data_IF_408701448436
#
_entry.id   IF_408701448436
#
_cell.length_a   1.000
_cell.length_b   1.000
_cell.length_c   1.000
_cell.angle_alpha   90.00
_cell.angle_beta   90.00
_cell.angle_gamma   90.00
#
_symmetry.space_group_name_H-M   'P 1'
#
loop_
_entity.id
_entity.type
_entity.pdbx_description
1 polymer ?
#
# COMPACT_ATOMS: atom_id res chain seq x y z
N UNK A 1 -5.34 19.00 -9.20
CA UNK A 1 -6.05 18.50 -7.87
C UNK A 1 -5.43 19.06 -7.18
N UNK A 2 -3.95 18.73 -6.46
CA UNK A 2 -3.41 19.27 -5.44
C UNK A 2 -3.26 20.35 -4.56
N UNK A 3 -2.76 21.86 -5.61
CA UNK A 3 -3.09 22.58 -5.55
C UNK A 3 -4.26 23.07 -5.43
N UNK A 4 -5.27 22.55 -5.70
CA UNK A 4 -6.89 23.57 -5.49
C UNK A 4 -7.33 22.27 -4.04
N UNK A 5 -6.60 21.20 -3.65
CA UNK A 5 -6.88 21.11 -2.43
C UNK A 5 -6.28 21.21 -0.95
N UNK A 6 -5.25 22.45 -1.50
CA UNK A 6 -4.45 23.20 -1.40
C UNK A 6 -4.70 24.40 -0.71
N UNK A 7 -5.31 25.11 -1.61
CA UNK A 7 -6.28 26.07 -1.35
C UNK A 7 -7.76 26.00 -0.80
N UNK A 8 -8.21 25.06 -0.99
CA UNK A 8 -8.98 24.63 -0.45
C UNK A 8 -8.78 24.36 1.16
N UNK A 9 -7.77 23.86 1.85
CA UNK A 9 -7.19 23.90 3.10
C UNK A 9 -6.95 25.02 3.85
N UNK A 10 -6.08 25.57 2.96
CA UNK A 10 -6.23 27.32 3.55
C UNK A 10 -7.21 27.84 3.83
N UNK A 11 -8.47 27.87 2.45
CA UNK A 11 -9.60 28.92 2.60
C UNK A 11 -10.51 28.00 3.85
N UNK A 12 -10.35 26.44 4.71
CA UNK A 12 -11.18 25.87 5.36
C UNK A 12 -10.68 26.06 6.46
N UNK A 13 -9.12 27.02 6.72
CA UNK A 13 -8.51 27.75 8.48
C UNK A 13 -8.96 26.45 9.34
N UNK A 14 -8.39 25.38 8.74
CA UNK A 14 -8.72 23.76 10.28
C UNK A 14 -7.65 24.67 11.54
N UNK A 15 -8.38 24.19 12.38
CA UNK A 15 -7.22 24.16 13.66
C UNK A 15 -6.29 23.58 13.63
N UNK A 16 -5.28 24.32 13.68
CA UNK A 16 -4.04 23.37 13.35
C UNK A 16 -4.03 22.65 15.17
N UNK A 17 -4.36 22.60 16.15
CA UNK A 17 -4.08 22.21 17.17
C UNK A 17 -4.52 20.85 16.83
N UNK A 18 -5.96 20.71 16.18
CA UNK A 18 -6.61 19.62 16.08
C UNK A 18 -6.12 18.35 14.89
N UNK A 19 -6.01 19.22 13.82
CA UNK A 19 -4.79 18.64 12.89
C UNK A 19 -3.26 17.77 13.48
N UNK A 20 -2.69 18.57 14.29
CA UNK A 20 -1.54 18.21 15.16
C UNK A 20 -2.02 16.80 15.75
N UNK A 21 -2.95 16.83 17.10
CA UNK A 21 -3.24 16.09 17.46
C UNK A 21 -3.82 15.03 16.93
N UNK A 22 -4.42 14.91 15.60
CA UNK A 22 -5.03 13.69 14.64
C UNK A 22 -3.91 13.20 14.08
N UNK A 23 -2.91 13.82 13.55
CA UNK A 23 -1.64 13.22 12.93
C UNK A 23 -0.70 12.53 14.08
N UNK A 24 -0.52 12.77 15.41
CA UNK A 24 0.03 12.28 15.91
C UNK A 24 -0.09 11.33 17.10
N UNK A 25 -1.78 11.32 17.54
CA UNK A 25 -2.28 10.49 18.52
C UNK A 25 -3.36 9.54 17.56
N UNK A 26 -3.47 8.48 17.40
CA UNK A 26 -3.93 7.46 16.72
C UNK A 26 -5.67 7.10 17.79
N UNK A 27 -6.56 7.87 17.72
CA UNK A 27 -7.92 7.42 18.17
C UNK A 27 -8.46 6.68 16.94
N UNK A 28 -8.66 5.22 17.80
CA UNK A 28 -9.59 4.16 17.13
C UNK A 28 -10.60 3.86 17.95
N UNK A 29 -11.88 4.43 17.09
CA UNK A 29 -12.85 3.71 17.56
C UNK A 29 -13.98 2.68 16.03
N UNK A 30 -14.63 1.78 16.98
CA UNK A 30 -14.97 0.04 16.53
C UNK A 30 -15.43 0.40 15.31
N UNK A 31 -16.27 2.05 14.66
CA UNK A 31 -16.80 2.35 13.55
C UNK A 31 -15.87 2.43 12.41
N UNK A 32 -14.97 3.12 13.09
CA UNK A 32 -13.20 3.98 12.36
C UNK A 32 -12.63 2.81 11.54
N UNK A 33 -12.55 1.61 12.86
CA UNK A 33 -11.60 0.82 12.53
C UNK A 33 -11.41 0.26 10.85
N UNK A 34 -12.15 -0.07 10.16
CA UNK A 34 -12.60 -0.67 8.83
C UNK A 34 -11.78 0.04 8.17
N UNK A 35 -12.56 1.71 7.77
CA UNK A 35 -11.93 2.99 6.58
C UNK A 35 -10.72 2.91 7.48
N UNK A 36 -10.24 3.06 8.76
CA UNK A 36 -8.14 3.53 8.85
C UNK A 36 -7.64 2.46 8.42
N UNK A 37 -7.63 0.86 8.59
CA UNK A 37 -7.69 -0.16 7.55
C UNK A 37 -7.29 0.07 6.28
N UNK A 38 -8.35 0.45 5.61
CA UNK A 38 -9.09 0.64 4.31
C UNK A 38 -7.79 1.57 3.50
N UNK A 39 -7.45 2.69 4.16
CA UNK A 39 -6.58 3.20 4.32
C UNK A 39 -5.16 3.19 4.13
N UNK A 40 -4.64 2.28 4.98
CA UNK A 40 -3.66 2.02 5.55
C UNK A 40 -3.24 0.83 3.94
N UNK A 41 -4.92 0.02 3.92
CA UNK A 41 -4.42 -0.89 3.07
C UNK A 41 -4.24 -0.58 0.97
N UNK A 42 -4.61 0.54 0.95
CA UNK A 42 -4.48 1.52 -0.30
C UNK A 42 -3.09 2.38 -0.53
N UNK A 43 -3.40 2.69 0.63
CA UNK A 43 -1.46 3.56 0.78
C UNK A 43 -0.16 2.76 0.57
N UNK A 44 -0.33 1.26 0.72
CA UNK A 44 0.90 0.61 0.58
C UNK A 44 0.20 -0.82 -0.84
N UNK A 45 0.61 -0.16 -1.69
CA UNK A 45 0.03 -1.26 -2.73
C UNK A 45 1.82 -2.34 -3.22
N UNK A 46 1.04 -3.49 -3.30
CA UNK A 46 2.11 -4.34 -3.80
C UNK A 46 2.74 -4.27 -5.00
N UNK A 47 2.53 -3.71 -6.21
CA UNK A 47 2.87 -3.63 -7.00
C UNK A 47 3.47 -2.29 -7.64
N UNK A 48 3.78 -1.32 -6.40
CA UNK A 48 4.50 -0.56 -6.21
C UNK A 48 5.88 -0.44 -5.47
N UNK A 49 6.04 -1.70 -5.16
CA UNK A 49 7.35 -2.64 -4.33
C UNK A 49 8.17 -2.78 -5.87
N UNK A 50 7.25 -3.71 -6.30
CA UNK A 50 7.95 -4.72 -7.55
C UNK A 50 8.42 -3.52 -8.58
N UNK A 51 7.45 -2.06 -8.86
CA UNK A 51 7.69 -1.36 -9.75
C UNK A 51 8.85 -0.49 -9.55
N UNK A 52 8.77 -0.06 -7.85
CA UNK A 52 10.14 0.99 -7.70
C UNK A 52 11.54 0.42 -7.56
N UNK A 53 11.10 -1.02 -7.05
CA UNK A 53 12.86 -1.88 -7.40
C UNK A 53 12.98 -1.77 -8.58
N UNK A 54 12.37 -2.11 -9.76
CA UNK A 54 12.81 -2.01 -11.04
C UNK A 54 12.95 -0.44 -11.84
N UNK A 55 12.48 0.56 -11.15
CA UNK A 55 12.95 2.15 -11.86
C UNK A 55 13.91 2.50 -11.34
N UNK A 56 14.53 2.11 -9.62
CA UNK A 56 16.05 2.21 -9.37
C UNK A 56 16.56 1.03 -10.61
N UNK A 57 16.22 0.58 -11.17
CA UNK A 57 17.36 0.11 -12.30
C UNK A 57 17.89 0.52 -13.85
N UNK A 58 16.76 1.40 -13.59
CA UNK A 58 16.58 2.14 -14.93
C UNK A 58 17.96 3.27 -15.15
N UNK A 59 18.42 3.71 -13.98
CA UNK A 59 19.83 4.74 -13.99
C UNK A 59 20.82 3.85 -13.73
N UNK A 60 22.00 4.11 -14.85
CA UNK A 60 23.03 3.44 -14.82
C UNK A 60 23.92 3.78 -13.49
N UNK A 61 24.02 2.79 -12.49
CA UNK A 61 25.05 2.96 -11.33
C UNK A 61 26.18 1.82 -12.01
N UNK A 62 27.41 2.31 -11.25
CA UNK A 62 28.44 0.72 -11.38
C UNK A 62 28.15 0.01 -10.12
N UNK A 63 27.86 -0.73 -10.04
CA UNK A 63 27.76 -1.65 -8.91
C UNK A 63 29.22 -1.96 -8.17
N UNK A 64 30.11 -2.05 -9.26
CA UNK A 64 31.89 -2.62 -8.55
C UNK A 64 31.66 -1.26 -7.68
N UNK A 65 31.21 -0.12 -7.42
CA UNK A 65 31.72 1.32 -6.63
C UNK A 65 31.13 1.79 -5.55
N UNK A 66 31.37 1.09 -4.38
CA UNK A 66 30.56 1.40 -3.23
C UNK A 66 30.53 2.81 -3.14
N UNK A 67 31.05 4.02 -3.30
CA UNK A 67 30.75 5.26 -3.24
C UNK A 67 29.74 5.54 -3.63
N UNK A 68 29.53 5.29 -5.40
CA UNK A 68 28.51 5.14 -6.04
C UNK A 68 27.26 4.86 -5.77
N UNK A 69 27.19 3.27 -5.31
CA UNK A 69 26.17 2.61 -4.88
C UNK A 69 25.59 3.74 -3.46
N UNK A 70 26.36 4.00 -2.95
CA UNK A 70 25.85 4.72 -1.55
C UNK A 70 25.43 5.90 -1.68
N UNK A 71 25.99 6.81 -2.96
CA UNK A 71 25.62 8.06 -3.42
C UNK A 71 23.96 8.32 -3.79
N UNK A 72 23.96 6.57 -4.87
CA UNK A 72 22.84 6.35 -5.57
C UNK A 72 21.62 5.95 -4.60
N UNK A 73 21.91 5.21 -3.60
CA UNK A 73 21.05 4.91 -2.45
C UNK A 73 20.50 6.11 -1.56
N UNK A 74 21.48 7.37 -1.20
CA UNK A 74 20.70 8.57 -0.66
C UNK A 74 19.72 9.38 -1.70
N UNK A 75 20.33 9.39 -3.22
CA UNK A 75 19.38 10.62 -3.62
C UNK A 75 18.26 9.19 -4.03
N UNK A 76 18.11 7.95 -4.20
CA UNK A 76 17.06 7.53 -4.40
C UNK A 76 16.02 7.36 -2.77
N UNK A 77 16.59 7.31 -1.88
CA UNK A 77 16.00 7.58 -0.66
C UNK A 77 15.39 9.20 0.34
N UNK A 78 15.94 10.29 -0.87
CA UNK A 78 15.70 11.22 -0.93
C UNK A 78 14.08 12.03 -1.99
N UNK A 79 14.03 11.17 -2.86
CA UNK A 79 13.24 11.35 -3.87
C UNK A 79 12.06 10.39 -3.82
N UNK A 80 12.10 8.87 -2.98
CA UNK A 80 11.06 8.42 -2.41
C UNK A 80 10.69 9.18 -1.20
N UNK A 81 11.52 9.65 -0.37
CA UNK A 81 10.66 10.37 0.71
C UNK A 81 9.79 11.79 0.25
N UNK A 82 10.58 12.49 -0.48
CA UNK A 82 10.11 13.83 -1.21
C UNK A 82 8.24 13.15 -1.92
N UNK A 83 8.36 12.00 -2.78
CA UNK A 83 7.33 11.35 -3.57
C UNK A 83 6.53 11.44 -2.45
N UNK A 84 6.98 10.52 -1.26
CA UNK A 84 6.05 10.27 -0.26
C UNK A 84 5.23 11.19 0.87
N UNK A 85 6.06 12.25 0.83
CA UNK A 85 5.54 13.60 1.60
C UNK A 85 5.08 14.14 1.09
N UNK A 86 5.15 14.24 -0.19
CA UNK A 86 3.86 14.94 -1.24
C UNK A 86 2.62 14.53 -0.91
N UNK A 87 2.76 12.98 -1.42
CA UNK A 87 1.75 12.18 -1.81
C UNK A 87 0.71 12.16 0.40
N UNK A 88 1.54 12.17 1.21
CA UNK A 88 1.11 12.09 2.89
C UNK A 88 0.17 13.84 2.64
N UNK A 89 0.86 14.84 2.47
CA UNK A 89 0.36 16.14 2.29
C UNK A 89 -1.48 16.16 1.42
N UNK A 90 -1.27 15.79 0.30
CA UNK A 90 -2.12 15.43 -0.37
C UNK A 90 -3.75 14.90 0.13
N UNK A 91 -3.30 13.53 0.99
CA UNK A 91 -4.09 12.94 1.35
C UNK A 91 -4.44 13.92 2.44
N UNK A 92 -3.73 14.36 3.67
CA UNK A 92 -4.43 15.09 4.47
C UNK A 92 -5.05 16.14 3.87
N UNK A 93 -5.04 17.08 2.92
CA UNK A 93 -5.54 18.01 2.82
C UNK A 93 -6.60 17.60 1.88
N UNK A 94 -7.35 16.40 1.67
CA UNK A 94 -8.09 16.27 0.84
C UNK A 94 -9.11 15.64 2.15
N UNK A 95 -8.76 14.65 2.88
CA UNK A 95 -9.40 14.32 4.19
C UNK A 95 -9.53 15.61 5.24
N UNK A 96 -8.71 16.37 5.43
CA UNK A 96 -9.55 17.38 5.76
C UNK A 96 -10.10 18.48 6.00
N UNK A 97 -10.17 18.69 4.04
CA UNK A 97 -11.40 19.47 3.64
C UNK A 97 -12.89 19.02 3.60
N UNK A 98 -12.66 17.29 3.44
CA UNK A 98 -14.19 16.83 3.64
C UNK A 98 -14.39 16.83 4.81
N UNK A 99 -13.66 16.54 5.88
CA UNK A 99 -14.28 16.68 7.19
C UNK A 99 -14.35 18.15 7.91
N UNK A 100 -13.36 18.55 7.84
CA UNK A 100 -14.43 20.16 8.06
C UNK A 100 -15.38 20.73 7.05
N UNK A 101 -15.47 19.89 5.85
CA UNK A 101 -16.67 20.48 5.06
C UNK A 101 -17.99 20.06 5.02
N UNK A 102 -17.64 18.68 5.95
CA UNK A 102 -18.97 17.63 5.95
C UNK A 102 -19.67 16.76 6.81
N UNK A 103 -18.56 16.85 7.77
CA UNK A 103 -18.48 15.80 9.19
C UNK A 103 -19.52 16.08 9.99
N UNK A 104 -20.66 15.55 10.04
CA UNK A 104 -22.05 15.61 11.04
C UNK A 104 -22.78 16.33 9.74
N UNK A 105 -22.97 16.25 9.03
CA UNK A 105 -23.78 16.66 8.45
C UNK A 105 -25.24 15.63 7.65
N UNK A 106 -26.32 16.57 7.39
CA UNK A 106 -26.59 14.62 6.66
C UNK A 106 -25.90 14.35 5.29
N UNK A 107 -25.38 15.16 4.51
CA UNK A 107 -24.89 14.66 3.64
C UNK A 107 -23.70 14.16 3.62
N UNK A 108 -22.87 13.95 4.64
CA UNK A 108 -21.87 13.57 4.54
C UNK A 108 -21.67 11.53 4.20
N UNK A 109 -22.84 10.88 4.14
CA UNK A 109 -22.70 9.67 4.58
C UNK A 109 -23.34 9.26 2.51
N UNK A 110 -23.51 10.49 2.20
CA UNK A 110 -24.24 10.46 0.36
C UNK A 110 -22.90 10.91 -0.38
N UNK A 111 -21.61 11.53 0.16
CA UNK A 111 -20.74 12.02 -0.52
C UNK A 111 -20.08 10.79 -1.09
N UNK A 112 -19.86 10.64 -2.45
CA UNK A 112 -19.21 9.29 -3.24
C UNK A 112 -18.28 9.91 -3.93
N UNK A 113 -17.48 9.08 -4.80
CA UNK A 113 -16.54 9.79 -6.13
C UNK A 113 -17.08 10.75 -7.27
N UNK A 114 -18.64 10.07 -7.54
CA UNK A 114 -19.38 10.22 -8.72
C UNK A 114 -19.56 12.26 -7.92
N UNK A 115 -20.13 12.48 -6.92
CA UNK A 115 -20.85 13.53 -6.94
C UNK A 115 -20.41 14.44 -5.61
N UNK A 116 -18.75 14.01 -5.16
CA UNK A 116 -18.08 14.69 -4.24
C UNK A 116 -17.50 16.09 -4.58
N UNK A 117 -17.39 15.96 -6.43
CA UNK A 117 -16.91 17.12 -6.83
C UNK A 117 -17.95 18.07 -7.13
N UNK A 118 -19.10 17.89 -7.07
CA UNK A 118 -20.72 18.58 -7.01
C UNK A 118 -20.88 19.51 -5.71
N UNK A 119 -20.62 18.44 -4.46
CA UNK A 119 -20.60 19.13 -3.29
C UNK A 119 -19.46 20.11 -2.62
N UNK A 120 -18.15 19.72 -3.51
CA UNK A 120 -16.84 20.80 -2.93
C UNK A 120 -17.65 21.78 -4.25
N UNK A 121 -17.43 21.94 -5.43
CA UNK A 121 -17.93 23.16 -5.77
C UNK A 121 -19.29 23.97 -5.25
N UNK A 122 -20.19 23.29 -4.61
CA UNK A 122 -21.55 24.05 -3.44
C UNK A 122 -20.75 24.51 -2.45
N UNK A 123 -20.03 24.37 -2.17
CA UNK A 123 -19.51 24.85 -0.72
C UNK A 123 -18.43 25.92 -0.78
N UNK A 124 -17.12 25.19 -1.77
CA UNK A 124 -16.36 26.14 -2.16
C UNK A 124 -15.55 26.77 -3.69
N UNK A 125 -17.08 26.68 -4.30
CA UNK A 125 -17.45 27.21 -5.52
C UNK A 125 -17.79 29.18 -5.48
N UNK A 126 -17.43 29.31 -6.57
CA UNK A 126 -17.76 30.38 -6.63
C UNK A 126 -16.65 31.63 -6.41
N UNK A 127 -15.08 30.67 -6.78
CA UNK A 127 -13.83 31.83 -6.32
C UNK A 127 -13.59 31.56 -8.20
N UNK A 128 -11.93 31.97 -8.05
CA UNK A 128 -11.52 31.61 -9.20
C UNK A 128 -11.11 30.21 -9.85
N UNK A 129 -11.08 29.62 -8.96
CA UNK A 129 -11.11 27.80 -9.80
C UNK A 129 -12.17 27.30 -9.63
N UNK A 130 -12.22 26.50 -10.50
CA UNK A 130 -13.45 25.94 -11.06
C UNK A 130 -13.40 24.20 -10.90
N UNK A 131 -13.71 24.26 -9.61
CA UNK A 131 -13.16 22.75 -8.39
C UNK A 131 -14.25 21.45 -9.14
N UNK A 132 -14.98 21.40 -9.49
CA UNK A 132 -15.78 20.63 -10.24
C UNK A 132 -15.01 20.13 -11.56
N UNK A 133 -14.48 21.01 -12.46
CA UNK A 133 -13.92 20.47 -13.63
C UNK A 133 -12.04 20.21 -12.74
N UNK A 134 -11.79 20.76 -12.24
CA UNK A 134 -10.26 20.23 -11.86
C UNK A 134 -10.27 18.62 -10.92
N UNK A 135 -11.75 18.67 -10.00
CA UNK A 135 -11.93 17.31 -9.44
C UNK A 135 -12.09 16.16 -10.42
N UNK A 136 -12.63 16.72 -11.70
CA UNK A 136 -13.04 15.89 -12.64
C UNK A 136 -11.36 15.14 -14.01
N UNK A 137 -11.09 16.44 -14.23
CA UNK A 137 -9.69 16.66 -14.64
C UNK A 137 -8.80 15.28 -13.84
N UNK A 138 -8.80 16.25 -12.46
CA UNK A 138 -7.81 15.35 -11.44
C UNK A 138 -8.28 13.67 -11.59
N UNK A 139 -9.55 13.15 -11.42
CA UNK A 139 -9.68 11.91 -11.62
C UNK A 139 -9.49 11.01 -12.88
N UNK A 140 -9.44 11.80 -14.40
CA UNK A 140 -9.10 11.36 -15.40
C UNK A 140 -7.24 11.48 -15.61
N UNK A 141 -6.66 12.36 -14.76
CA UNK A 141 -5.44 12.35 -14.77
C UNK A 141 -5.05 10.95 -13.85
N UNK A 142 -5.98 10.51 -12.41
CA UNK A 142 -5.10 9.26 -11.31
C UNK A 142 -5.37 8.00 -12.65
N UNK A 143 -6.45 8.35 -13.34
CA UNK A 143 -6.37 6.63 -14.08
C UNK A 143 -5.65 6.45 -15.34
N UNK A 144 -5.06 7.41 -16.11
CA UNK A 144 -4.13 6.98 -16.51
C UNK A 144 -2.66 7.00 -16.08
N UNK A 145 -2.48 7.50 -15.03
CA UNK A 145 -1.29 7.25 -13.97
C UNK A 145 -1.44 5.96 -13.71
N UNK A 146 -2.44 5.15 -13.18
CA UNK A 146 -2.76 4.26 -13.06
C UNK A 146 -2.48 3.18 -13.99
N UNK A 147 -2.76 3.47 -15.31
CA UNK A 147 -2.60 2.60 -16.64
C UNK A 147 -1.33 2.24 -16.55
N UNK A 148 -0.09 3.49 -16.61
CA UNK A 148 0.99 3.46 -16.71
C UNK A 148 1.73 3.07 -15.44
N UNK A 149 1.28 2.74 -14.57
CA UNK A 149 2.19 2.35 -13.40
C UNK A 149 1.92 0.74 -13.29
N UNK A 150 0.47 0.63 -13.99
CA UNK A 150 0.23 -1.26 -13.93
C UNK A 150 0.91 -1.79 -14.89
N UNK A 151 0.71 -1.17 -16.07
CA UNK A 151 1.70 -1.70 -17.19
C UNK A 151 3.35 -1.45 -17.31
N UNK A 152 3.70 -1.12 -16.48
CA UNK A 152 4.95 -1.06 -16.05
C UNK A 152 5.39 -1.89 -14.84
N UNK A 153 4.57 -2.05 -14.27
CA UNK A 153 4.49 -2.99 -12.99
C UNK A 153 4.48 -4.52 -13.10
N UNK A 154 3.51 -4.69 -14.20
CA UNK A 154 3.26 -5.71 -15.36
C UNK A 154 3.88 -6.32 -15.96
N UNK A 155 5.10 -5.56 -16.10
CA UNK A 155 6.34 -5.52 -17.53
C UNK A 155 7.08 -6.38 -16.69
N UNK A 156 7.42 -6.11 -15.31
CA UNK A 156 8.56 -6.33 -14.37
C UNK A 156 8.62 -7.68 -13.67
N UNK A 157 7.32 -8.03 -13.04
CA UNK A 157 6.48 -9.41 -12.64
C UNK A 157 6.22 -10.73 -14.45
N UNK A 158 5.83 -9.52 -15.08
CA UNK A 158 5.93 -10.69 -16.43
C UNK A 158 6.70 -11.17 -16.91
N UNK A 159 8.47 -10.48 -16.77
CA UNK A 159 9.55 -10.91 -17.32
C UNK A 159 10.61 -11.40 -16.43
N UNK A 160 10.00 -11.19 -14.89
CA UNK A 160 10.69 -11.57 -13.78
C UNK A 160 10.19 -12.82 -13.56
N UNK A 161 9.00 -13.28 -13.35
CA UNK A 161 8.59 -14.74 -12.61
C UNK A 161 8.03 -15.46 -13.73
N UNK A 162 7.72 -14.91 -15.01
CA UNK A 162 6.97 -15.86 -15.83
C UNK A 162 7.98 -15.63 -17.16
N UNK A 163 8.68 -15.13 -17.09
CA UNK A 163 9.77 -15.14 -18.59
C UNK A 163 8.99 -14.43 -19.88
N UNK A 164 7.96 -13.96 -19.41
CA UNK A 164 6.80 -13.90 -20.76
C UNK A 164 7.33 -12.32 -21.17
N UNK A 165 7.77 -12.21 -22.14
CA UNK A 165 8.04 -10.81 -23.09
C UNK A 165 6.94 -10.51 -23.92
N UNK A 166 6.01 -9.81 -23.51
CA UNK A 166 5.00 -9.14 -24.09
C UNK A 166 5.35 -7.41 -24.64
N UNK A 167 4.57 -7.27 -26.27
CA UNK A 167 4.38 -6.04 -26.72
C UNK A 167 3.48 -4.97 -25.59
N UNK A 168 4.45 -3.80 -25.16
CA UNK A 168 3.87 -2.51 -24.41
C UNK A 168 2.18 -2.81 -24.48
N UNK A 169 1.85 -2.57 -25.84
CA UNK A 169 0.40 -2.00 -26.29
C UNK A 169 -0.46 -3.17 -26.37
N UNK A 170 0.19 -4.90 -26.44
CA UNK A 170 -0.75 -5.88 -25.96
C UNK A 170 -0.93 -6.08 -25.22
N UNK A 171 0.04 -5.96 -23.57
CA UNK A 171 0.08 -5.79 -22.45
C UNK A 171 -0.88 -5.12 -21.74
N UNK A 172 -0.81 -3.84 -22.22
CA UNK A 172 -1.53 -2.77 -21.75
C UNK A 172 -3.41 -3.06 -22.54
N UNK A 173 -3.57 -3.58 -23.06
CA UNK A 173 -4.91 -3.97 -24.04
C UNK A 173 -5.58 -5.09 -23.10
N UNK A 174 -4.98 -6.03 -22.95
CA UNK A 174 -4.89 -7.74 -21.92
C UNK A 174 -5.54 -7.24 -20.66
N UNK A 175 -4.54 -6.63 -19.74
CA UNK A 175 -4.56 -5.73 -18.36
C UNK A 175 -5.92 -4.79 -18.47
N UNK A 176 -6.24 -3.87 -19.38
CA UNK A 176 -7.53 -3.37 -19.38
C UNK A 176 -8.66 -3.95 -19.97
N UNK A 177 -8.65 -4.55 -20.72
CA UNK A 177 -9.78 -5.08 -21.06
C UNK A 177 -10.38 -6.52 -19.65
N UNK A 178 -9.38 -6.51 -18.90
CA UNK A 178 -9.40 -8.05 -17.52
C UNK A 178 -9.98 -6.68 -16.68
N UNK A 179 -9.95 -5.48 -16.53
CA UNK A 179 -10.26 -4.40 -15.76
C UNK A 179 -11.74 -4.01 -16.19
N UNK A 180 -11.61 -3.35 -17.60
CA UNK A 180 -12.99 -2.62 -18.20
C UNK A 180 -14.03 -3.45 -18.47
N UNK A 181 -13.89 -4.87 -18.87
CA UNK A 181 -15.40 -5.90 -19.29
C UNK A 181 -15.94 -5.98 -18.67
N UNK A 182 -15.42 -6.81 -16.97
CA UNK A 182 -16.24 -7.06 -16.17
C UNK A 182 -16.65 -5.97 -15.67
N UNK A 183 -16.31 -4.35 -15.27
CA UNK A 183 -16.73 -3.69 -14.77
C UNK A 183 -18.03 -2.96 -15.60
N UNK A 184 -17.90 -3.20 -17.03
CA UNK A 184 -19.07 -2.64 -18.45
C UNK A 184 -19.80 -3.30 -17.83
N UNK A 185 -19.65 -4.78 -17.47
CA UNK A 185 -21.13 -5.89 -17.71
C UNK A 185 -21.63 -5.86 -15.89
N UNK A 186 -20.81 -5.22 -15.20
CA UNK A 186 -21.86 -4.66 -14.28
C UNK A 186 -22.35 -3.66 -14.15
N UNK A 187 -22.18 -2.72 -15.09
CA UNK A 187 -22.84 -1.30 -15.14
C UNK A 187 -23.80 -1.40 -15.84
N UNK A 188 -23.61 -2.46 -16.89
CA UNK A 188 -24.87 -2.87 -17.82
C UNK A 188 -26.24 -3.42 -17.06
N UNK A 189 -25.51 -4.62 -16.46
CA UNK A 189 -26.48 -5.79 -15.80
C UNK A 189 -27.31 -5.09 -14.64
N UNK A 190 -26.58 -4.06 -13.97
CA UNK A 190 -27.25 -3.84 -12.25
C UNK A 190 -27.51 -2.73 -12.42
N UNK A 191 -28.28 -1.84 -13.21
CA UNK A 191 -28.11 -0.78 -13.29
C UNK A 191 -28.78 -0.20 -12.08
N UNK A 192 -28.49 1.28 -11.45
CA UNK A 192 -28.72 2.15 -10.21
C UNK A 192 -28.92 1.15 -9.30
N UNK A 193 -27.84 0.28 -9.08
CA UNK A 193 -27.07 -0.06 -7.34
C UNK A 193 -26.14 -0.03 -7.00
N UNK A 194 -25.48 1.59 -6.41
CA UNK A 194 -24.12 1.55 -5.99
C UNK A 194 -24.04 0.31 -4.78
N UNK A 195 -25.00 -0.06 -4.68
CA UNK A 195 -24.62 -1.39 -3.98
C UNK A 195 -23.43 -2.45 -4.60
N UNK A 196 -23.57 -2.68 -5.92
CA UNK A 196 -23.33 -3.60 -6.62
C UNK A 196 -21.65 -3.11 -7.09
N UNK A 197 -21.52 -1.89 -7.29
CA UNK A 197 -20.03 -1.17 -7.39
C UNK A 197 -19.68 -1.09 -6.10
N UNK A 198 -20.09 -1.11 -4.57
CA UNK A 198 -19.12 -1.41 -3.72
C UNK A 198 -18.78 -2.34 -3.50
N UNK A 199 -20.05 -3.42 -3.46
CA UNK A 199 -19.49 -4.80 -3.84
C UNK A 199 -18.00 -5.19 -4.40
N UNK A 200 -18.19 -4.56 -5.77
CA UNK A 200 -17.04 -5.05 -6.86
C UNK A 200 -15.98 -4.28 -5.71
N UNK A 201 -15.97 -3.30 -5.30
CA UNK A 201 -14.79 -1.97 -5.09
C UNK A 201 -14.29 -3.12 -3.66
N UNK A 202 -15.22 -3.67 -2.49
CA UNK A 202 -14.73 -4.86 -1.72
C UNK A 202 -13.96 -5.71 -2.42
N UNK A 203 -14.58 -6.57 -3.15
CA UNK A 203 -13.89 -7.41 -3.88
C UNK A 203 -12.30 -7.36 -4.17
N UNK A 204 -11.97 -5.91 -5.00
CA UNK A 204 -10.38 -5.57 -5.40
C UNK A 204 -10.01 -5.52 -4.59
N UNK A 205 -10.24 -4.83 -3.27
CA UNK A 205 -9.66 -4.88 -1.64
C UNK A 205 -9.02 -5.89 -0.79
N UNK A 206 -10.12 -6.65 -0.96
CA UNK A 206 -9.90 -8.18 -0.75
C UNK A 206 -8.78 -9.03 -1.49
N UNK A 207 -8.62 -9.00 -3.33
CA UNK A 207 -7.42 -9.26 -3.75
C UNK A 207 -6.34 -8.63 -3.74
N UNK A 208 -6.51 -7.34 -3.44
CA UNK A 208 -5.13 -6.36 -2.74
C UNK A 208 -4.55 -6.93 -1.54
N UNK A 209 -5.43 -7.30 -0.66
CA UNK A 209 -5.25 -7.50 0.77
C UNK A 209 -4.10 -8.68 0.51
N UNK A 210 -5.06 -10.01 -0.10
CA UNK A 210 -4.17 -11.07 -0.60
C UNK A 210 -2.82 -11.20 -0.82
N UNK A 211 -2.65 -9.94 -1.93
CA UNK A 211 -1.15 -9.94 -2.29
C UNK A 211 0.07 -9.53 -1.29
N UNK A 212 -0.45 -8.43 -0.26
CA UNK A 212 0.42 -7.84 0.06
C UNK A 212 1.83 -8.69 0.93
N UNK A 213 1.29 -9.72 1.45
CA UNK A 213 2.49 -10.94 2.43
C UNK A 213 3.35 -11.45 1.06
N UNK A 214 2.97 -11.66 -0.23
CA UNK A 214 3.50 -12.38 -0.91
C UNK A 214 4.53 -11.02 -1.47
N UNK A 215 4.51 -10.23 -1.65
CA UNK A 215 5.70 -9.52 -1.98
C UNK A 215 6.52 -8.39 -0.59
N UNK A 216 5.75 -8.26 0.45
CA UNK A 216 6.41 -8.03 1.18
C UNK A 216 7.33 -8.71 2.43
N UNK A 217 6.76 -10.25 2.56
CA UNK A 217 7.87 -11.12 3.20
C UNK A 217 8.84 -11.33 2.58
N UNK A 218 8.80 -11.49 0.76
CA UNK A 218 10.29 -12.08 0.00
C UNK A 218 11.36 -10.75 -0.02
N UNK A 219 10.46 -9.28 0.30
CA UNK A 219 11.52 -8.46 -0.15
C UNK A 219 12.20 -8.06 1.16
N UNK A 220 11.64 -8.29 2.16
CA UNK A 220 12.33 -8.03 3.93
C UNK A 220 13.00 -8.86 3.61
N UNK A 221 13.20 -10.84 3.70
CA UNK A 221 14.16 -11.42 3.60
C UNK A 221 15.20 -11.46 2.89
N UNK A 222 14.95 -10.63 1.61
CA UNK A 222 15.85 -10.45 0.43
C UNK A 222 16.78 -9.32 1.24
N UNK A 223 16.33 -8.50 1.62
CA UNK A 223 17.00 -7.21 1.82
C UNK A 223 17.60 -7.13 2.80
N UNK A 224 16.96 -8.59 4.13
CA UNK A 224 17.84 -8.60 5.35
C UNK A 224 18.74 -9.52 5.11
N UNK A 225 18.98 -10.24 3.95
CA UNK A 225 20.17 -11.14 3.54
C UNK A 225 21.41 -10.58 3.22
N UNK A 226 22.42 -10.72 3.55
CA UNK A 226 24.13 -10.61 3.45
C UNK A 226 24.04 -11.28 2.55
N UNK A 227 24.26 -12.16 2.03
CA UNK A 227 24.72 -13.15 0.75
C UNK A 227 23.90 -11.96 -0.72
N UNK A 228 22.69 -11.50 -0.54
CA UNK A 228 22.07 -10.78 -1.55
C UNK A 228 22.85 -9.19 -1.50
N UNK A 229 22.66 -8.66 -0.47
CA UNK A 229 22.82 -7.05 -0.17
C UNK A 229 24.01 -6.64 0.00
N UNK A 230 24.86 -7.78 0.26
CA UNK A 230 26.78 -7.99 0.93
C UNK A 230 26.76 -6.53 2.05
N UNK A 231 27.56 -5.92 1.70
CA UNK A 231 27.71 -4.16 2.71
C UNK A 231 26.16 -3.27 2.67
N UNK A 232 25.50 -3.75 1.88
CA UNK A 232 24.40 -2.84 2.17
C UNK A 232 23.09 -2.99 2.61
N UNK A 233 23.89 -3.98 3.76
CA UNK A 233 22.03 -4.97 4.41
C UNK A 233 21.46 -3.91 5.01
N UNK A 234 20.25 -4.27 5.54
CA UNK A 234 19.44 -3.46 6.57
C UNK A 234 20.23 -3.46 7.64
N UNK A 235 20.10 -2.24 9.16
CA UNK A 235 20.62 -2.51 10.36
C UNK A 235 19.42 -3.01 10.71
N UNK A 236 19.72 -3.42 11.91
CA UNK A 236 18.87 -4.27 13.01
C UNK A 236 17.47 -3.45 13.48
N UNK A 237 17.95 -2.29 13.63
CA UNK A 237 16.77 -1.16 13.82
C UNK A 237 15.69 -0.85 12.65
N UNK A 238 16.04 -0.54 11.28
CA UNK A 238 15.05 -0.73 10.38
C UNK A 238 14.85 -2.36 10.11
N UNK A 239 15.38 -3.03 10.35
CA UNK A 239 14.83 -4.73 9.87
C UNK A 239 13.54 -5.19 11.27
N UNK A 240 13.80 -4.55 12.55
CA UNK A 240 13.42 -5.04 13.35
C UNK A 240 11.58 -4.25 12.89
N UNK A 241 12.07 -2.69 12.71
CA UNK A 241 10.51 -1.72 12.31
C UNK A 241 10.00 -2.71 11.30
N UNK A 242 10.58 -2.43 10.22
CA UNK A 242 10.00 -2.78 8.95
C UNK A 242 9.22 -4.13 9.11
N UNK A 243 9.62 -5.29 10.04
CA UNK A 243 9.08 -6.54 10.09
C UNK A 243 8.16 -6.51 11.08
N UNK A 244 7.66 -5.38 12.07
CA UNK A 244 6.54 -5.23 12.93
C UNK A 244 6.03 -4.23 12.00
N UNK A 245 6.25 -3.43 10.79
CA UNK A 245 4.77 -2.91 10.21
C UNK A 245 4.19 -3.42 9.26
N UNK A 246 5.10 -4.53 8.53
CA UNK A 246 4.78 -5.86 8.18
C UNK A 246 3.77 -6.50 8.52
N UNK A 247 4.17 -7.18 9.99
CA UNK A 247 2.83 -8.17 10.87
C UNK A 247 1.99 -7.27 10.72
N UNK A 248 2.28 -5.82 11.19
CA UNK A 248 0.94 -5.20 11.52
C UNK A 248 -0.22 -4.98 9.78
N UNK A 249 0.43 -4.91 8.97
CA UNK A 249 -0.45 -4.95 7.88
C UNK A 249 -1.09 -6.24 6.95
N UNK A 250 -0.24 -7.37 7.64
CA UNK A 250 -0.63 -8.77 7.03
C UNK A 250 -1.81 -9.21 8.08
N UNK A 251 -1.54 -8.44 9.92
CA UNK A 251 -2.78 -8.79 10.43
C UNK A 251 -3.92 -7.97 9.75
N UNK A 252 -3.70 -6.84 10.36
CA UNK A 252 -4.97 -5.75 9.75
C UNK A 252 -5.41 -6.51 8.44
N UNK A 253 -5.07 -6.97 6.98
CA UNK A 253 -5.58 -7.30 5.86
C UNK A 253 -6.05 -8.52 6.45
N UNK A 254 -5.35 -9.33 6.74
CA UNK A 254 -6.06 -10.41 7.27
C UNK A 254 -7.22 -10.65 7.91
N UNK A 255 -7.81 -9.57 9.41
CA UNK A 255 -9.02 -9.63 9.69
C UNK A 255 -9.24 -9.08 8.97
N UNK A 256 -9.33 -8.06 7.91
CA UNK A 256 -10.42 -7.80 7.09
C UNK A 256 -10.77 -8.69 6.13
N UNK A 257 -10.29 -9.71 5.33
CA UNK A 257 -10.25 -10.78 4.38
C UNK A 257 -11.45 -11.88 5.51
N UNK A 258 -10.71 -12.02 6.36
CA UNK A 258 -11.96 -12.96 7.42
C UNK A 258 -13.04 -12.76 7.39
N UNK A 259 -13.41 -11.24 7.76
CA UNK A 259 -14.22 -10.53 7.88
C UNK A 259 -15.48 -10.51 6.65
N UNK A 260 -15.23 -10.46 5.84
CA UNK A 260 -15.10 -10.23 4.40
C UNK A 260 -15.84 -11.92 4.12
N UNK A 261 -15.03 -12.79 3.95
CA UNK A 261 -15.68 -14.19 3.93
C UNK A 261 -16.16 -14.70 4.91
N UNK A 262 -16.48 -14.54 6.25
CA UNK A 262 -17.91 -14.54 7.08
C UNK A 262 -18.92 -13.93 6.42
N UNK A 263 -18.75 -12.46 6.65
CA UNK A 263 -20.45 -11.98 5.93
C UNK A 263 -20.64 -12.22 4.65
N UNK A 264 -20.25 -12.36 3.53
CA UNK A 264 -20.49 -13.26 1.96
C UNK A 264 -20.83 -14.45 1.91
N UNK A 265 -20.25 -15.87 2.95
CA UNK A 265 -20.17 -17.02 2.94
C UNK A 265 -21.83 -17.70 3.80
N UNK A 266 -22.78 -17.25 2.81
CA UNK A 266 -24.00 -18.31 3.68
C UNK A 266 -23.97 -19.92 3.50
N UNK A 267 -23.36 -19.94 2.05
CA UNK A 267 -23.79 -21.66 1.68
C UNK A 267 -23.02 -22.28 2.23
N UNK A 268 -22.96 -23.49 2.63
CA UNK A 268 -22.33 -24.29 3.16
C UNK A 268 -21.60 -25.26 2.15
N UNK A 269 -21.41 -25.46 0.77
CA UNK A 269 -20.38 -26.13 -0.20
C UNK A 269 -19.76 -24.69 -0.40
N UNK A 270 -20.14 -23.64 -0.61
CA UNK A 270 -19.23 -22.29 -1.26
C UNK A 270 -18.14 -22.34 0.06
N UNK A 271 -18.62 -22.21 1.24
CA UNK A 271 -18.05 -21.81 2.50
C UNK A 271 -16.80 -23.13 2.81
N UNK A 272 -17.29 -24.01 2.71
CA UNK A 272 -15.94 -25.60 2.70
C UNK A 272 -15.10 -25.13 2.03
N UNK A 273 -15.36 -24.61 0.39
CA UNK A 273 -14.37 -24.19 -0.51
C UNK A 273 -13.24 -23.41 -0.06
N UNK A 274 -13.97 -22.26 -0.22
CA UNK A 274 -13.80 -20.79 0.73
C UNK A 274 -12.75 -21.30 2.03
N UNK A 275 -13.05 -21.83 2.68
CA UNK A 275 -12.14 -22.33 4.41
C UNK A 275 -11.16 -23.01 3.91
N UNK A 276 -11.10 -24.26 2.98
CA UNK A 276 -9.97 -24.87 2.26
C UNK A 276 -8.88 -24.04 1.48
N UNK A 277 -9.20 -22.86 0.85
CA UNK A 277 -8.19 -21.75 -0.04
C UNK A 277 -7.74 -21.14 1.21
N UNK A 278 -8.29 -20.62 2.57
CA UNK A 278 -7.67 -19.75 3.09
C UNK A 278 -6.94 -20.43 4.09
N UNK A 279 -7.25 -21.29 4.47
CA UNK A 279 -6.53 -22.82 5.15
C UNK A 279 -4.94 -22.83 4.09
N UNK A 280 -5.41 -22.80 3.05
CA UNK A 280 -4.06 -23.14 2.38
C UNK A 280 -2.93 -21.51 2.34
N UNK A 281 -4.21 -20.54 1.88
CA UNK A 281 -3.14 -19.46 2.12
C UNK A 281 -2.59 -18.93 3.17
N UNK A 282 -2.90 -18.99 4.34
CA UNK A 282 -2.59 -19.09 5.59
C UNK A 282 -1.32 -19.72 5.85
N UNK A 283 -1.97 -20.99 5.62
CA UNK A 283 -0.53 -22.36 5.58
C UNK A 283 0.70 -21.60 4.56
N UNK A 284 0.46 -20.84 3.60
CA UNK A 284 1.28 -20.68 2.71
C UNK A 284 2.49 -19.24 3.54
N UNK A 285 1.79 -18.32 3.84
CA UNK A 285 1.99 -16.96 4.49
C UNK A 285 2.88 -17.04 5.46
N UNK A 286 2.50 -18.39 6.26
CA UNK A 286 3.09 -19.29 7.81
C UNK A 286 4.32 -19.88 6.84
N UNK A 287 4.11 -20.08 6.04
CA UNK A 287 5.64 -20.87 5.60
C UNK A 287 6.62 -20.06 5.16
N UNK A 288 6.17 -18.64 4.63
CA UNK A 288 7.13 -17.59 4.39
C UNK A 288 7.60 -17.10 5.14
N UNK A 289 6.40 -16.79 5.80
CA UNK A 289 7.23 -16.69 7.45
C UNK A 289 8.59 -16.97 8.24
N UNK A 290 8.02 -18.24 8.27
CA UNK A 290 8.91 -19.36 9.07
C UNK A 290 9.98 -19.18 8.47
N UNK A 291 10.34 -19.70 6.78
CA UNK A 291 11.04 -19.34 5.97
C UNK A 291 12.50 -18.07 5.97
N UNK A 292 11.52 -16.99 6.43
CA UNK A 292 12.00 -15.73 6.41
C UNK A 292 12.38 -15.80 7.80
N UNK A 293 12.30 -16.02 8.91
CA UNK A 293 12.47 -15.89 10.27
C UNK A 293 13.60 -16.95 10.94
N UNK A 294 13.14 -18.16 10.31
CA UNK A 294 14.44 -19.00 10.69
C UNK A 294 15.69 -18.39 9.84
N UNK A 295 15.87 -17.62 8.90
CA UNK A 295 17.20 -16.96 8.57
C UNK A 295 17.78 -16.19 9.76
N UNK A 296 16.71 -15.32 10.24
CA UNK A 296 16.86 -14.55 11.74
C UNK A 296 17.18 -15.08 12.99
N UNK A 297 16.60 -16.40 13.29
CA UNK A 297 17.04 -16.80 14.34
C UNK A 297 18.53 -17.59 14.13
N UNK A 298 18.41 -18.00 12.94
CA UNK A 298 20.25 -18.50 12.84
C UNK A 298 21.05 -17.49 12.77
N UNK A 299 21.00 -16.34 12.25
CA UNK A 299 21.39 -15.28 12.54
C UNK A 299 21.90 -14.22 13.74
N UNK A 300 20.83 -14.37 14.85
CA UNK A 300 20.66 -13.90 16.13
C UNK A 300 21.49 -15.62 16.93
N UNK A 301 21.51 -16.60 16.86
CA UNK A 301 22.04 -17.57 17.51
C UNK A 301 23.84 -17.16 16.94
N UNK A 302 24.08 -17.41 15.72
CA UNK A 302 25.38 -16.86 15.35
C UNK A 302 25.86 -15.32 16.25
N UNK A 303 24.98 -14.61 15.95
CA UNK A 303 25.33 -12.82 16.86
C UNK A 303 25.91 -13.21 18.06
N UNK A 304 24.86 -13.95 18.58
CA UNK A 304 24.92 -14.74 20.03
C UNK A 304 26.30 -15.79 20.83
N UNK A 305 26.44 -16.54 19.71
CA UNK A 305 28.16 -17.13 19.73
C UNK A 305 29.26 -16.31 19.86
N UNK A 306 28.72 -15.36 18.75
CA UNK A 306 30.27 -14.61 18.43
C UNK A 306 30.47 -13.98 19.45
N UNK A 307 29.67 -12.81 20.90
CA UNK A 307 29.36 -12.53 21.82
C UNK A 307 30.19 -13.30 22.57
N UNK A 308 30.02 -14.53 22.45
CA UNK A 308 30.26 -15.50 23.68
C UNK A 308 31.87 -15.79 23.61
N UNK A 309 31.51 -16.06 21.89
CA UNK A 309 33.39 -16.06 22.55
C UNK A 309 34.61 -15.27 22.32
N UNK A 310 33.80 -14.10 22.09
CA UNK A 310 34.54 -12.55 22.32
C UNK A 310 34.41 -12.26 23.57
N UNK A 311 33.42 -12.58 24.48
CA UNK A 311 33.52 -12.75 26.13
C UNK A 311 34.60 -13.97 26.63
N UNK A 312 34.77 -14.96 26.37
CA UNK A 312 35.53 -15.82 26.58
C UNK A 312 37.12 -15.77 25.62
N UNK A 313 37.26 -14.67 25.27
CA UNK A 313 38.60 -13.98 24.74
C UNK A 313 38.97 -12.86 25.67
N UNK A 314 38.20 -12.22 26.11
CA UNK A 314 38.22 -11.14 26.81
C UNK A 314 37.77 -11.43 28.51
N UNK A 315 37.73 -12.79 28.64
CA UNK A 315 38.58 -12.63 30.32
C UNK A 315 37.25 -12.97 31.25
N UNK A 316 36.18 -12.44 30.95
CA UNK A 316 34.75 -12.30 32.07
C UNK A 316 34.01 -13.06 31.70
N UNK A 317 33.84 -13.86 32.76
CA UNK A 317 32.40 -15.03 32.65
C UNK A 317 31.55 -13.66 33.54
N UNK A 318 30.56 -13.34 32.31
CA UNK A 318 29.08 -13.15 32.48
C UNK A 318 28.41 -14.20 32.73
N UNK A 319 27.57 -14.22 33.90
CA UNK A 319 26.68 -15.29 34.51
C UNK A 319 25.51 -14.56 34.60
N UNK A 320 24.86 -14.71 34.12
CA UNK A 320 23.24 -13.92 34.13
C UNK A 320 22.54 -14.22 33.05
#
# INVERSE_FOLDING_TARGET
>A
MAISFAWMFGETQPSGRELLIGVLVPKLSSKTIRQAVGVVGCVIMPHNVYLHSALVQSRKVDPNKKNRVQEALRYYSIESTAALIISFLINLFVTTVFAKGFYGSKEAGSIGLENAGQYLERKYGGGRLPILYIWGIGLLAAGQSSTITGTYAGQFIMGGFLNLRLKKWLRALITRSFAIVPTMIVALFFDTSDAALDTLNEWLNVLQSVQIPFALIPLLTLVSKEQVMGSFKIGHVSKVVTWVVAALLIVINGYLLLNFFISEVNDLLFGTLVWVVLVIYISFVLYLILRGTDLLNRLVLVGWKGLRVLSNILGHPLEW
#
